data_IF_494570517048
#
_entry.id   IF_494570517048
#
_cell.length_a   1.000
_cell.length_b   1.000
_cell.length_c   1.000
_cell.angle_alpha   90.00
_cell.angle_beta   90.00
_cell.angle_gamma   90.00
#
_symmetry.space_group_name_H-M   'P 1'
#
loop_
_entity.id
_entity.type
_entity.pdbx_description
1 polymer ?
#
# COMPACT_ATOMS: atom_id res chain seq x y z
N UNK A 1 -9.56 -38.19 101.31
CA UNK A 1 -9.61 -38.09 101.98
C UNK A 1 -10.88 -36.22 101.61
N UNK A 2 -11.69 -36.50 101.50
CA UNK A 2 -12.51 -34.75 101.35
C UNK A 2 -12.63 -34.96 100.02
N UNK A 3 -13.78 -34.53 99.08
CA UNK A 3 -15.38 -35.16 99.58
C UNK A 3 -15.74 -33.72 99.38
N UNK A 4 -16.76 -33.43 98.07
CA UNK A 4 -17.86 -32.97 97.94
C UNK A 4 -18.73 -33.03 97.01
N UNK A 5 -20.20 -33.17 97.02
CA UNK A 5 -21.10 -33.58 96.49
C UNK A 5 -21.73 -32.23 95.81
N UNK A 6 -23.04 -32.79 94.74
CA UNK A 6 -23.81 -32.51 94.09
C UNK A 6 -23.47 -30.80 93.29
N UNK A 7 -24.22 -30.84 92.29
CA UNK A 7 -25.46 -31.02 91.62
C UNK A 7 -25.65 -30.76 90.52
N UNK A 8 -26.58 -31.61 89.96
CA UNK A 8 -27.53 -31.75 88.49
C UNK A 8 -27.87 -29.95 88.19
N UNK A 9 -27.64 -29.53 86.88
CA UNK A 9 -28.29 -28.73 85.97
C UNK A 9 -28.82 -29.25 84.84
N UNK A 10 -29.89 -29.52 84.26
CA UNK A 10 -30.05 -30.10 83.00
C UNK A 10 -30.17 -28.67 82.21
N UNK A 11 -28.96 -28.42 81.05
CA UNK A 11 -29.37 -27.27 80.31
C UNK A 11 -29.52 -28.12 78.89
N UNK A 12 -30.88 -27.59 78.58
CA UNK A 12 -31.24 -27.81 77.26
C UNK A 12 -30.40 -26.68 75.64
N UNK A 13 -29.82 -27.62 75.34
CA UNK A 13 -29.19 -27.11 74.21
C UNK A 13 -29.94 -26.87 73.01
N UNK A 14 -30.48 -25.72 72.76
CA UNK A 14 -30.61 -25.91 71.55
C UNK A 14 -30.04 -25.13 70.40
N UNK A 15 -29.41 -25.54 69.89
CA UNK A 15 -27.77 -26.19 68.74
C UNK A 15 -28.46 -25.43 67.87
N UNK A 16 -28.60 -23.96 67.33
CA UNK A 16 -28.95 -23.22 65.77
C UNK A 16 -28.50 -24.12 64.29
N UNK A 17 -28.63 -24.87 63.85
CA UNK A 17 -27.96 -24.65 62.47
C UNK A 17 -27.35 -23.28 62.19
N UNK A 18 -26.19 -23.27 62.30
CA UNK A 18 -25.49 -21.86 61.32
C UNK A 18 -25.35 -22.55 59.50
N UNK A 19 -26.51 -21.89 59.28
CA UNK A 19 -26.13 -21.70 57.81
C UNK A 19 -24.77 -21.33 57.63
N UNK A 20 -24.18 -22.18 56.32
CA UNK A 20 -22.45 -21.92 55.98
C UNK A 20 -22.78 -20.79 55.16
N UNK A 21 -21.49 -19.87 55.51
CA UNK A 21 -21.46 -18.49 54.74
C UNK A 21 -21.51 -19.01 53.78
N UNK A 22 -22.58 -18.68 52.74
CA UNK A 22 -22.24 -18.40 50.87
C UNK A 22 -20.88 -17.37 50.45
N UNK A 23 -20.15 -18.04 50.00
CA UNK A 23 -18.81 -17.00 49.98
C UNK A 23 -19.30 -16.26 48.60
N UNK A 24 -20.08 -15.05 48.83
CA UNK A 24 -20.20 -14.43 47.80
C UNK A 24 -18.77 -14.01 46.95
N UNK A 25 -18.31 -15.03 45.50
CA UNK A 25 -17.27 -14.07 44.90
C UNK A 25 -17.49 -12.71 44.76
N UNK A 26 -16.73 -11.55 45.45
CA UNK A 26 -16.35 -10.38 45.09
C UNK A 26 -15.86 -10.18 44.05
N UNK A 27 -16.16 -10.85 42.64
CA UNK A 27 -14.99 -10.15 41.33
C UNK A 27 -15.47 -8.90 41.47
N UNK A 28 -13.82 -7.82 42.13
CA UNK A 28 -13.89 -6.27 42.05
C UNK A 28 -14.08 -5.86 40.18
N UNK A 29 -14.79 -5.33 40.01
CA UNK A 29 -15.42 -4.84 38.64
C UNK A 29 -14.06 -4.02 37.88
N UNK A 30 -12.86 -3.91 38.63
CA UNK A 30 -11.59 -2.95 38.52
C UNK A 30 -10.95 -3.48 38.24
N UNK A 31 -10.67 -4.85 39.14
CA UNK A 31 -9.18 -6.30 38.04
C UNK A 31 -9.58 -6.69 36.83
N UNK A 32 -11.01 -6.42 36.95
CA UNK A 32 -11.06 -7.43 35.03
C UNK A 32 -10.77 -6.32 34.00
N UNK A 33 -11.80 -4.92 34.56
CA UNK A 33 -11.26 -3.90 33.60
C UNK A 33 -10.10 -3.49 33.19
N UNK A 34 -8.83 -3.42 34.45
CA UNK A 34 -7.67 -3.45 34.27
C UNK A 34 -6.51 -4.93 33.00
N UNK A 35 -8.03 -5.92 33.39
CA UNK A 35 -6.90 -7.18 32.99
C UNK A 35 -7.22 -6.74 31.04
N UNK A 36 -8.77 -6.51 30.45
CA UNK A 36 -9.50 -5.87 29.37
C UNK A 36 -8.43 -5.14 28.90
N UNK A 37 -8.14 -4.17 29.00
CA UNK A 37 -7.29 -3.24 28.72
C UNK A 37 -5.87 -3.44 28.32
N UNK A 38 -4.69 -4.21 29.45
CA UNK A 38 -3.71 -4.81 28.94
C UNK A 38 -3.96 -6.02 27.92
N UNK A 39 -4.62 -6.28 27.79
CA UNK A 39 -4.97 -7.48 26.35
C UNK A 39 -4.89 -6.67 25.17
N UNK A 40 -5.97 -5.62 25.12
CA UNK A 40 -6.00 -4.53 24.35
C UNK A 40 -5.01 -3.77 23.46
N UNK A 41 -3.92 -3.77 24.77
CA UNK A 41 -2.66 -2.90 24.56
C UNK A 41 -1.42 -3.38 24.12
N UNK A 42 -1.66 -5.17 24.28
CA UNK A 42 -0.79 -6.04 23.77
C UNK A 42 -1.02 -6.57 22.52
N UNK A 43 -2.51 -6.69 22.11
CA UNK A 43 -2.55 -6.91 20.19
C UNK A 43 -2.06 -5.88 19.60
N UNK A 44 -2.11 -4.42 20.20
CA UNK A 44 -2.27 -3.17 19.49
C UNK A 44 -0.83 -2.98 19.31
N UNK A 45 -0.26 -3.64 20.04
CA UNK A 45 1.60 -3.27 20.25
C UNK A 45 2.20 -5.05 18.85
N UNK A 46 1.16 -5.88 19.26
CA UNK A 46 1.67 -7.03 18.54
C UNK A 46 1.03 -6.89 16.75
N UNK A 47 0.15 -6.04 16.71
CA UNK A 47 -0.74 -5.49 15.09
C UNK A 47 0.39 -4.00 14.41
N UNK A 48 1.32 -3.50 15.07
CA UNK A 48 2.33 -3.00 15.08
C UNK A 48 4.02 -3.44 14.83
N UNK A 49 4.11 -5.04 15.33
CA UNK A 49 5.41 -5.40 15.19
C UNK A 49 6.13 -4.71 16.29
N UNK A 50 5.66 -3.68 17.46
CA UNK A 50 6.09 -3.78 18.81
C UNK A 50 5.94 -4.54 19.90
N UNK A 51 7.15 -4.38 20.68
CA UNK A 51 7.06 -5.02 21.83
C UNK A 51 6.22 -4.00 22.60
N UNK A 52 5.77 -4.64 24.07
CA UNK A 52 5.06 -3.98 25.01
C UNK A 52 5.75 -2.68 25.81
N UNK A 53 7.32 -2.88 25.97
CA UNK A 53 8.23 -1.46 26.31
C UNK A 53 8.07 -0.47 25.28
N UNK A 54 8.12 -0.68 23.44
CA UNK A 54 8.07 0.31 22.54
C UNK A 54 6.27 0.41 22.97
N UNK A 55 5.35 0.09 22.86
CA UNK A 55 4.24 0.49 23.10
C UNK A 55 4.00 1.30 24.05
N UNK A 56 4.52 1.04 24.91
CA UNK A 56 3.82 1.85 26.67
C UNK A 56 5.01 3.48 26.08
N UNK A 57 6.56 3.34 25.46
CA UNK A 57 6.89 4.52 25.14
C UNK A 57 6.66 5.67 23.89
N UNK A 58 5.58 4.76 22.77
CA UNK A 58 4.90 5.48 22.12
C UNK A 58 3.61 6.39 22.49
N UNK A 59 3.37 5.98 23.60
CA UNK A 59 1.75 6.86 24.14
C UNK A 59 2.85 7.93 25.14
N UNK A 60 4.02 7.65 25.79
CA UNK A 60 4.84 8.67 26.24
C UNK A 60 4.74 9.72 25.28
N UNK A 61 5.75 9.28 24.27
CA UNK A 61 6.16 9.98 23.24
C UNK A 61 4.61 11.20 22.68
N UNK A 62 4.00 10.34 22.64
CA UNK A 62 2.32 10.88 22.06
C UNK A 62 1.44 11.73 23.29
N UNK A 63 1.99 11.72 24.50
CA UNK A 63 1.50 12.66 25.65
C UNK A 63 2.68 13.95 25.30
N UNK A 64 3.43 14.11 25.14
CA UNK A 64 4.58 14.56 24.81
C UNK A 64 4.58 16.04 23.69
N UNK A 65 5.23 16.74 23.06
CA UNK A 65 5.58 17.89 22.53
C UNK A 65 5.33 17.14 20.97
N UNK A 66 5.17 16.09 20.43
CA UNK A 66 4.90 15.60 19.27
C UNK A 66 3.51 15.14 19.13
N UNK A 67 2.95 14.81 20.04
CA UNK A 67 1.41 14.60 19.76
C UNK A 67 0.72 15.84 20.08
N UNK A 68 1.36 16.90 21.14
CA UNK A 68 0.68 18.35 20.27
C UNK A 68 0.67 18.38 19.17
N UNK A 69 1.95 18.44 18.13
CA UNK A 69 2.15 18.73 16.92
C UNK A 69 1.65 17.88 16.23
N UNK A 70 1.13 16.31 16.05
CA UNK A 70 0.39 15.09 15.54
C UNK A 70 -0.28 14.86 16.36
N UNK A 71 -1.30 14.64 16.48
CA UNK A 71 -2.41 14.04 17.64
C UNK A 71 -2.62 12.72 17.07
N UNK A 72 -2.74 12.32 15.87
CA UNK A 72 -3.11 11.29 15.46
C UNK A 72 -2.21 10.19 14.23
N UNK A 73 -0.64 10.13 14.92
CA UNK A 73 0.65 10.24 14.46
C UNK A 73 0.86 8.66 14.51
N UNK A 74 0.97 7.69 13.72
CA UNK A 74 1.02 6.16 13.80
C UNK A 74 2.26 5.66 14.36
N UNK A 75 2.57 4.55 15.54
CA UNK A 75 3.11 4.38 16.56
C UNK A 75 4.74 4.52 16.03
N UNK A 76 4.24 3.76 15.10
CA UNK A 76 5.91 3.48 13.96
C UNK A 76 6.60 5.03 13.66
N UNK A 77 5.89 5.99 13.10
CA UNK A 77 6.43 6.98 12.62
C UNK A 77 7.15 7.95 14.26
N UNK A 78 5.81 8.25 14.91
CA UNK A 78 6.08 8.53 16.26
C UNK A 78 7.36 7.85 16.79
N UNK A 79 7.77 6.48 16.85
CA UNK A 79 9.19 6.13 17.29
C UNK A 79 10.13 6.50 16.59
N UNK A 80 9.81 6.39 15.30
CA UNK A 80 11.02 6.78 14.14
C UNK A 80 11.63 7.98 14.24
N UNK A 81 10.52 9.47 15.21
CA UNK A 81 11.05 10.47 14.92
C UNK A 81 11.97 10.80 16.09
N UNK A 82 11.44 10.10 17.01
CA UNK A 82 11.87 10.33 18.58
C UNK A 82 12.84 8.48 18.79
N UNK A 83 13.21 8.34 18.15
CA UNK A 83 14.49 7.55 17.62
C UNK A 83 15.97 7.48 18.81
N UNK A 84 15.88 6.79 19.60
CA UNK A 84 17.30 7.39 20.76
C UNK A 84 18.38 7.04 19.86
N UNK A 85 18.57 6.42 18.95
CA UNK A 85 19.71 5.69 18.06
C UNK A 85 19.13 5.85 16.39
N UNK A 86 20.16 5.47 16.08
CA UNK A 86 20.24 5.26 14.75
C UNK A 86 19.43 3.42 14.22
N UNK A 87 20.19 2.67 14.73
CA UNK A 87 19.63 1.76 14.69
C UNK A 87 18.17 1.19 15.48
N UNK A 88 17.62 1.97 16.45
CA UNK A 88 15.88 2.26 16.92
C UNK A 88 15.40 3.00 15.58
N UNK A 89 16.30 4.02 14.98
CA UNK A 89 15.47 4.83 13.75
C UNK A 89 15.38 3.82 12.25
N UNK A 90 16.64 2.85 11.96
CA UNK A 90 16.32 2.19 11.13
C UNK A 90 15.25 1.15 11.21
N UNK A 91 15.17 0.23 12.00
CA UNK A 91 13.84 -0.96 12.90
C UNK A 91 13.00 -0.20 12.65
N UNK A 92 12.34 1.00 13.03
CA UNK A 92 11.20 1.20 12.87
C UNK A 92 10.68 1.87 11.51
N UNK A 93 11.87 2.13 10.55
CA UNK A 93 11.56 2.71 9.64
C UNK A 93 11.02 1.55 8.59
N UNK A 94 11.90 0.04 8.58
CA UNK A 94 12.01 -1.38 8.55
C UNK A 94 10.44 -1.87 8.68
N UNK A 95 9.97 -1.61 9.88
CA UNK A 95 8.45 -1.97 10.59
C UNK A 95 7.46 -1.05 9.61
N UNK A 96 7.84 0.08 9.57
CA UNK A 96 6.80 0.99 8.92
C UNK A 96 6.85 0.63 7.49
N UNK A 97 8.31 0.44 6.94
CA UNK A 97 7.69 -0.31 5.06
C UNK A 97 6.96 -1.92 5.12
N UNK A 98 7.01 -2.62 5.85
CA UNK A 98 6.60 -3.65 5.96
C UNK A 98 4.77 -3.60 6.45
N UNK A 99 5.13 -2.88 7.37
CA UNK A 99 3.32 -2.72 7.46
C UNK A 99 2.62 -1.84 6.61
N UNK A 100 3.04 -0.55 6.09
CA UNK A 100 2.84 -0.03 4.58
C UNK A 100 2.71 -0.69 3.25
N UNK A 101 3.37 -2.00 3.03
CA UNK A 101 3.41 -3.28 2.41
C UNK A 101 2.29 -3.71 2.52
N UNK A 102 1.64 -4.14 3.20
CA UNK A 102 0.59 -5.07 3.65
C UNK A 102 -0.48 -4.17 3.50
N UNK A 103 -0.49 -3.08 4.18
CA UNK A 103 -1.54 -2.12 4.47
C UNK A 103 -1.97 -1.35 2.43
N UNK A 104 -0.87 -1.12 1.43
CA UNK A 104 -1.06 -1.62 0.58
C UNK A 104 -1.66 -2.65 -0.37
N UNK A 105 -1.54 -4.01 -0.24
CA UNK A 105 -2.30 -4.97 -0.74
C UNK A 105 -3.17 -5.19 -0.47
N UNK A 106 -3.75 -4.88 0.95
CA UNK A 106 -4.70 -5.25 1.02
C UNK A 106 -5.83 -3.98 0.79
N UNK A 107 -5.45 -2.88 0.56
CA UNK A 107 -5.98 -1.70 -0.18
C UNK A 107 -6.45 -2.29 -1.98
N UNK A 108 -5.47 -2.97 -2.35
CA UNK A 108 -5.47 -3.36 -3.75
C UNK A 108 -6.05 -4.13 -4.28
N UNK A 109 -6.15 -5.35 -3.58
CA UNK A 109 -7.03 -6.45 -3.28
C UNK A 109 -8.29 -6.08 -3.35
N UNK A 110 -9.00 -4.95 -2.36
CA UNK A 110 -10.06 -4.36 -2.32
C UNK A 110 -10.48 -3.55 -3.76
N UNK A 111 -9.75 -2.76 -3.81
CA UNK A 111 -9.94 -2.03 -5.32
C UNK A 111 -10.42 -3.04 -6.35
N UNK A 112 -9.94 -4.21 -6.69
CA UNK A 112 -10.03 -4.80 -7.53
C UNK A 112 -11.15 -5.32 -7.34
N UNK A 113 -11.59 -6.08 -6.17
CA UNK A 113 -12.64 -6.52 -5.84
C UNK A 113 -14.05 -5.35 -6.09
N UNK A 114 -13.77 -4.11 -5.36
CA UNK A 114 -14.39 -2.77 -6.09
C UNK A 114 -14.99 -2.62 -7.46
N UNK A 115 -13.76 -2.79 -8.28
CA UNK A 115 -13.92 -2.86 -10.01
C UNK A 115 -14.64 -3.78 -10.44
N UNK A 116 -14.18 -5.16 -10.00
CA UNK A 116 -15.24 -5.69 -10.67
C UNK A 116 -16.61 -6.13 -10.18
N UNK A 117 -17.07 -5.31 -9.11
CA UNK A 117 -18.39 -4.92 -8.36
C UNK A 117 -19.12 -4.05 -9.25
N UNK A 118 -18.51 -2.68 -9.96
CA UNK A 118 -18.45 -1.46 -10.77
C UNK A 118 -19.07 -2.44 -12.07
N UNK A 119 -18.28 -3.15 -12.87
CA UNK A 119 -18.48 -3.34 -13.88
C UNK A 119 -20.09 -4.52 -13.90
N UNK A 120 -20.43 -5.14 -12.63
CA UNK A 120 -21.49 -6.00 -12.68
C UNK A 120 -22.58 -5.02 -12.31
N UNK A 121 -22.24 -4.21 -11.58
CA UNK A 121 -23.66 -3.13 -11.16
C UNK A 121 -24.03 -1.88 -12.02
N UNK A 122 -22.98 -1.92 -12.75
CA UNK A 122 -23.30 -0.25 -13.56
C UNK A 122 -22.65 -0.12 -15.05
N UNK A 123 -23.11 -1.16 -15.74
CA UNK A 123 -22.36 -1.84 -17.24
C UNK A 123 -22.64 -0.41 -17.86
N UNK A 124 -21.60 -0.61 -18.51
CA UNK A 124 -21.57 1.04 -19.72
C UNK A 124 -21.70 2.04 -19.07
N UNK A 125 -21.45 2.51 -18.25
CA UNK A 125 -21.74 3.94 -16.99
C UNK A 125 -20.05 4.38 -16.83
N UNK A 126 -19.23 5.38 -16.86
CA UNK A 126 -18.06 5.57 -16.74
C UNK A 126 -18.31 5.99 -15.54
N UNK A 127 -16.94 5.56 -14.89
CA UNK A 127 -16.60 5.78 -13.37
C UNK A 127 -16.27 7.17 -13.12
N UNK A 128 -15.68 7.10 -13.63
CA UNK A 128 -15.01 9.23 -13.54
C UNK A 128 -15.23 9.38 -15.02
N UNK A 129 -16.33 10.47 -15.45
CA UNK A 129 -16.26 11.70 -16.27
C UNK A 129 -15.71 12.87 -15.86
N UNK A 130 -14.50 13.16 -16.73
CA UNK A 130 -14.14 14.73 -16.54
C UNK A 130 -14.44 15.18 -17.82
N UNK A 131 -15.27 16.05 -17.90
CA UNK A 131 -15.18 16.53 -19.12
C UNK A 131 -14.22 17.75 -19.52
N UNK A 132 -13.44 17.22 -20.46
CA UNK A 132 -12.45 17.23 -20.95
C UNK A 132 -11.03 16.89 -21.31
N UNK A 133 -10.96 16.27 -19.92
CA UNK A 133 -9.94 15.49 -19.66
C UNK A 133 -9.63 14.30 -21.42
N UNK A 134 -8.59 14.71 -21.86
CA UNK A 134 -8.31 13.30 -22.70
C UNK A 134 -7.91 12.21 -21.21
N UNK A 135 -8.51 10.99 -21.74
CA UNK A 135 -8.33 9.65 -20.61
C UNK A 135 -6.65 9.55 -20.36
N UNK A 136 -6.19 10.30 -19.17
CA UNK A 136 -5.01 9.63 -18.53
C UNK A 136 -4.87 8.38 -19.06
N UNK A 137 -3.51 8.41 -19.79
CA UNK A 137 -2.87 7.36 -20.79
C UNK A 137 -2.71 6.33 -19.44
N UNK A 138 -3.80 6.05 -18.73
CA UNK A 138 -3.59 4.68 -17.74
C UNK A 138 -2.36 3.47 -17.77
N UNK A 139 -1.35 3.52 -17.23
CA UNK A 139 -0.45 3.00 -16.65
C UNK A 139 -0.10 2.07 -18.01
N UNK A 140 0.50 2.09 -19.18
CA UNK A 140 0.77 0.54 -20.18
C UNK A 140 -0.69 0.04 -20.42
N UNK A 141 -1.56 0.81 -20.84
CA UNK A 141 -2.44 0.88 -21.75
C UNK A 141 -2.49 1.57 -22.68
N UNK A 142 -1.97 0.85 -24.22
CA UNK A 142 -1.32 1.57 -25.22
C UNK A 142 -3.04 1.98 -26.24
N UNK A 143 -3.20 2.81 -26.79
CA UNK A 143 -3.87 3.12 -27.33
C UNK A 143 -4.62 2.25 -28.95
N UNK A 144 -4.08 1.43 -28.80
CA UNK A 144 -4.53 0.35 -29.65
C UNK A 144 -3.17 0.23 -30.77
N UNK A 145 -2.78 1.38 -31.17
CA UNK A 145 -2.20 1.68 -32.13
C UNK A 145 -0.09 0.97 -31.63
N UNK A 146 0.62 0.96 -32.49
CA UNK A 146 1.69 0.37 -32.03
C UNK A 146 2.28 0.88 -31.39
N UNK A 147 3.26 0.51 -30.38
CA UNK A 147 4.63 1.59 -29.74
C UNK A 147 5.34 0.90 -30.09
N UNK A 148 6.46 2.11 -30.64
CA UNK A 148 7.28 2.09 -31.01
C UNK A 148 8.92 2.29 -30.22
N UNK A 149 9.64 1.28 -30.05
CA UNK A 149 10.75 1.70 -28.81
C UNK A 149 11.90 1.68 -29.82
N UNK A 150 12.81 3.33 -29.32
CA UNK A 150 13.98 3.61 -30.24
C UNK A 150 14.79 4.20 -29.18
N UNK A 151 16.28 4.26 -29.60
CA UNK A 151 17.14 4.62 -29.15
C UNK A 151 18.25 5.58 -29.78
N UNK A 152 18.77 6.80 -29.80
CA UNK A 152 19.98 6.89 -30.14
C UNK A 152 20.64 6.05 -30.85
N UNK A 153 21.77 6.60 -31.54
CA UNK A 153 22.28 5.47 -32.10
C UNK A 153 22.22 4.53 -32.47
N UNK A 154 21.18 4.21 -33.11
CA UNK A 154 20.69 2.94 -33.71
C UNK A 154 20.04 3.26 -35.39
N UNK A 155 20.93 2.70 -36.48
CA UNK A 155 20.32 2.68 -37.55
C UNK A 155 19.32 1.73 -37.29
N UNK A 156 19.26 0.34 -37.36
CA UNK A 156 18.26 -0.12 -37.28
C UNK A 156 16.48 0.46 -36.85
N UNK A 157 16.31 1.44 -35.80
CA UNK A 157 15.70 2.04 -35.25
C UNK A 157 15.36 3.12 -36.73
N UNK A 158 16.21 3.79 -37.08
CA UNK A 158 15.47 4.92 -38.16
C UNK A 158 15.26 3.80 -39.34
N UNK A 159 15.75 2.96 -39.80
CA UNK A 159 14.52 2.09 -41.01
C UNK A 159 13.48 1.78 -40.79
N UNK A 160 13.52 0.77 -39.24
CA UNK A 160 11.95 0.31 -38.95
C UNK A 160 10.99 1.53 -38.96
N UNK A 161 11.48 3.13 -38.24
CA UNK A 161 10.39 4.03 -38.13
C UNK A 161 9.82 4.27 -39.54
N UNK A 162 10.94 4.37 -40.73
CA UNK A 162 10.67 4.88 -42.13
C UNK A 162 9.89 3.54 -42.49
N UNK A 163 9.90 2.15 -42.41
CA UNK A 163 9.18 1.62 -43.29
C UNK A 163 7.88 1.63 -42.35
N UNK A 164 7.46 1.61 -41.20
CA UNK A 164 6.64 2.09 -40.49
C UNK A 164 5.51 3.05 -40.79
N UNK A 165 6.30 3.90 -41.18
CA UNK A 165 5.73 5.78 -41.53
C UNK A 165 4.91 5.11 -43.14
N UNK A 166 6.26 4.77 -44.06
CA UNK A 166 5.88 4.34 -45.28
C UNK A 166 4.60 3.60 -45.61
N UNK A 167 4.52 2.66 -44.93
CA UNK A 167 3.05 1.30 -44.92
C UNK A 167 2.07 2.16 -44.05
N UNK A 168 2.04 3.78 -44.00
CA UNK A 168 0.97 4.45 -43.08
C UNK A 168 -0.10 4.22 -41.67
N UNK A 169 1.59 3.49 -41.18
CA UNK A 169 0.48 2.90 -40.06
C UNK A 169 0.42 3.88 -38.85
N UNK A 170 -0.30 4.24 -38.03
CA UNK A 170 -0.46 4.96 -36.92
C UNK A 170 0.62 4.17 -35.72
N UNK A 171 1.76 5.52 -35.24
CA UNK A 171 2.25 4.81 -33.84
C UNK A 171 2.62 5.74 -33.03
N UNK A 172 2.93 5.31 -32.05
CA UNK A 172 3.70 5.95 -30.57
C UNK A 172 4.86 5.93 -30.41
N UNK A 173 5.96 6.18 -31.03
CA UNK A 173 7.37 6.27 -30.98
C UNK A 173 7.74 6.91 -29.18
N UNK A 174 8.94 6.06 -28.51
CA UNK A 174 8.78 6.54 -27.40
C UNK A 174 10.41 5.83 -27.49
N UNK A 175 11.28 7.09 -27.12
CA UNK A 175 12.77 7.28 -27.33
C UNK A 175 13.47 6.42 -25.78
N UNK A 176 14.05 5.73 -25.66
CA UNK A 176 14.50 5.03 -24.25
C UNK A 176 15.98 6.03 -24.61
N UNK A 177 16.24 6.22 -23.09
CA UNK A 177 17.58 6.79 -22.65
C UNK A 177 17.07 8.38 -23.21
N UNK A 178 16.48 9.14 -23.50
CA UNK A 178 16.03 10.58 -23.80
C UNK A 178 16.29 11.24 -22.50
N UNK A 179 16.26 10.91 -21.51
CA UNK A 179 16.58 11.79 -20.47
C UNK A 179 15.87 12.99 -20.04
N UNK A 180 14.44 12.70 -20.30
CA UNK A 180 13.57 13.73 -20.73
C UNK A 180 13.67 15.01 -21.63
N UNK A 181 14.80 14.61 -22.14
CA UNK A 181 15.40 15.55 -23.33
C UNK A 181 14.54 15.71 -24.56
N UNK A 182 13.72 16.60 -24.68
CA UNK A 182 12.62 17.03 -25.72
C UNK A 182 13.96 17.27 -27.30
N UNK A 183 14.77 18.16 -26.83
CA UNK A 183 15.21 18.81 -27.92
C UNK A 183 15.99 17.15 -28.77
N UNK A 184 16.72 16.34 -28.01
CA UNK A 184 17.11 15.10 -28.71
C UNK A 184 16.39 14.23 -29.18
N UNK A 185 14.54 14.27 -29.22
CA UNK A 185 13.67 13.08 -29.33
C UNK A 185 13.67 14.25 -30.71
N UNK A 186 13.56 15.47 -30.83
CA UNK A 186 13.40 16.59 -32.35
C UNK A 186 14.49 15.93 -33.15
N UNK A 187 15.59 16.38 -32.86
CA UNK A 187 16.78 16.36 -34.00
C UNK A 187 16.81 14.50 -33.78
N UNK A 188 16.69 13.80 -33.43
CA UNK A 188 16.25 11.95 -34.13
C UNK A 188 15.03 11.60 -34.53
N UNK A 189 14.24 12.01 -34.22
CA UNK A 189 12.94 12.07 -35.55
C UNK A 189 13.18 12.99 -36.83
N UNK A 190 13.89 14.16 -37.16
CA UNK A 190 14.07 15.00 -38.47
C UNK A 190 15.02 13.90 -38.83
N UNK A 191 16.52 13.35 -38.08
CA UNK A 191 17.14 12.20 -38.31
C UNK A 191 16.66 11.11 -39.42
N UNK A 192 16.00 10.46 -38.78
CA UNK A 192 15.05 9.59 -38.84
C UNK A 192 14.02 9.55 -40.36
N UNK A 193 14.01 10.65 -40.37
CA UNK A 193 12.98 11.07 -41.66
C UNK A 193 11.21 11.04 -40.77
N UNK A 194 11.34 11.60 -39.75
CA UNK A 194 9.77 11.64 -39.50
C UNK A 194 8.95 12.81 -39.80
N UNK A 195 8.14 12.30 -40.64
CA UNK A 195 7.13 13.66 -41.57
C UNK A 195 6.98 14.50 -40.41
N UNK A 196 7.14 16.07 -40.33
CA UNK A 196 6.35 16.52 -38.81
C UNK A 196 4.90 16.96 -39.46
N UNK A 197 4.65 16.96 -40.46
CA UNK A 197 3.26 16.78 -41.10
C UNK A 197 2.13 15.56 -40.18
N UNK A 198 2.83 14.64 -40.11
CA UNK A 198 1.99 13.24 -39.05
C UNK A 198 2.16 13.33 -37.99
N UNK A 199 3.87 13.79 -37.09
CA UNK A 199 3.44 14.45 -36.18
C UNK A 199 2.29 15.10 -35.63
N UNK A 200 2.36 16.70 -36.49
CA UNK A 200 1.32 17.26 -36.71
C UNK A 200 -0.28 16.42 -36.30
N UNK A 201 -0.17 16.33 -37.55
CA UNK A 201 -1.94 15.22 -37.72
C UNK A 201 -2.03 14.33 -36.12
N UNK A 202 -1.33 13.76 -35.72
CA UNK A 202 -1.06 12.77 -34.27
C UNK A 202 -1.16 11.18 -34.96
N UNK A 203 -1.06 11.29 -35.70
CA UNK A 203 -0.79 9.96 -36.48
C UNK A 203 0.43 9.33 -36.52
N UNK A 204 1.72 9.93 -36.05
CA UNK A 204 2.82 9.52 -35.43
C UNK A 204 2.92 10.76 -34.20
N UNK A 205 3.16 9.80 -32.43
CA UNK A 205 3.44 11.01 -31.77
C UNK A 205 4.94 10.40 -30.89
N UNK A 206 5.96 11.20 -30.78
CA UNK A 206 7.35 11.25 -30.35
C UNK A 206 7.06 11.70 -28.60
N UNK A 207 7.52 10.49 -27.79
CA UNK A 207 7.49 10.54 -26.31
C UNK A 207 8.59 9.94 -25.87
N UNK A 208 8.94 10.41 -24.52
CA UNK A 208 9.92 9.61 -23.47
C UNK A 208 9.57 8.70 -23.22
N UNK A 209 10.68 7.53 -23.48
CA UNK A 209 9.90 5.90 -22.70
C UNK A 209 9.47 6.08 -21.46
N UNK A 210 10.46 6.99 -20.63
CA UNK A 210 10.19 7.23 -19.50
C UNK A 210 10.28 5.68 -18.35
N UNK A 211 10.87 4.63 -18.81
CA UNK A 211 10.98 3.67 -18.03
C UNK A 211 9.65 2.40 -18.68
N UNK A 212 9.39 3.17 -19.46
CA UNK A 212 8.08 1.92 -20.29
C UNK A 212 8.54 0.64 -20.71
N UNK A 213 9.66 0.39 -21.89
CA UNK A 213 10.19 -0.31 -22.29
C UNK A 213 10.58 -1.60 -21.63
N UNK A 214 11.39 -0.74 -20.11
CA UNK A 214 11.63 -1.89 -19.24
C UNK A 214 10.85 -2.61 -18.75
N UNK A 215 9.17 -1.92 -17.99
CA UNK A 215 8.41 -2.21 -17.43
C UNK A 215 7.36 -3.11 -18.46
N UNK A 216 7.75 -3.01 -19.41
CA UNK A 216 7.17 -4.01 -20.44
C UNK A 216 7.45 -5.52 -20.65
N UNK A 217 8.76 -5.99 -20.42
CA UNK A 217 9.20 -6.87 -19.68
C UNK A 217 9.38 -7.69 -21.07
N UNK A 218 9.10 -7.50 -22.31
CA UNK A 218 9.17 -8.10 -23.84
C UNK A 218 10.73 -8.15 -23.91
N UNK A 219 10.86 -9.53 -24.30
CA UNK A 219 12.18 -9.60 -24.96
C UNK A 219 12.80 -9.18 -25.98
N UNK A 220 14.26 -9.36 -26.44
CA UNK A 220 14.60 -8.77 -27.37
C UNK A 220 15.38 -7.25 -27.47
N UNK A 221 16.24 -6.70 -28.08
CA UNK A 221 16.62 -5.54 -28.73
C UNK A 221 15.63 -4.48 -28.86
N UNK A 222 16.59 -3.75 -29.16
CA UNK A 222 15.83 -1.99 -30.24
C UNK A 222 16.65 -1.65 -31.17
N UNK A 223 15.05 -1.97 -32.48
CA UNK A 223 14.23 -1.42 -32.30
C UNK A 223 13.33 -2.18 -31.74
N UNK A 224 11.60 -1.96 -30.65
CA UNK A 224 11.05 -2.86 -30.68
C UNK A 224 9.91 -2.76 -31.07
N UNK A 225 8.50 -3.20 -31.42
CA UNK A 225 7.53 -2.77 -32.17
C UNK A 225 6.53 -3.60 -31.41
N UNK A 226 5.96 -3.35 -30.60
CA UNK A 226 4.50 -3.58 -29.59
C UNK A 226 3.33 -2.83 -29.74
N UNK A 227 2.14 -4.09 -29.51
CA UNK A 227 0.77 -3.91 -29.50
C UNK A 227 -0.08 -4.30 -28.27
N UNK A 228 -0.68 -3.80 -27.88
CA UNK A 228 -1.80 -4.12 -27.03
C UNK A 228 -2.80 -5.16 -27.70
N UNK A 229 -3.15 -6.23 -27.19
CA UNK A 229 -3.96 -7.49 -27.37
C UNK A 229 -4.59 -7.69 -26.51
N UNK A 230 -6.02 -7.56 -26.26
CA UNK A 230 -6.45 -8.11 -25.24
C UNK A 230 -5.90 -7.64 -23.78
N UNK A 231 -5.79 -6.84 -23.10
CA UNK A 231 -4.54 -6.07 -22.19
C UNK A 231 -3.48 -6.88 -22.33
N UNK A 232 -2.67 -7.81 -22.84
CA UNK A 232 -1.56 -7.86 -23.32
C UNK A 232 -0.79 -7.45 -24.03
N UNK A 233 0.42 -6.87 -23.71
CA UNK A 233 1.68 -6.10 -25.10
C UNK A 233 2.10 -7.94 -25.09
N UNK A 234 2.36 -7.27 -26.87
CA UNK A 234 2.76 -8.26 -27.41
C UNK A 234 3.70 -7.47 -28.81
N UNK A 235 4.80 -7.95 -28.63
CA UNK A 235 6.16 -7.62 -29.89
C UNK A 235 5.53 -8.28 -31.36
N UNK A 236 5.11 -7.56 -32.20
CA UNK A 236 5.04 -7.67 -33.34
C UNK A 236 6.43 -8.32 -34.54
#
# INVERSE_FOLDING_TARGET
MIGLALALAAVATEASAQAAPVATSRVTPSQVQASTDAALEERLAKDWGLRADEWARYRQVMQGPLGIYSPNLDPLTALGIEARSDEERRRYAELQVQAESKRVGKTLAYQRAYDAAWQRLFPGQQRVSLPGAQAPGAGNKGSGRLAVFVKADCAPCDQRVRQLQAAGSAFDLYMVGSRQDDARIRQWATQAGIDPARVRARTITLNHDAGRWLSLGLPGELPAVAREVNGQWQRQ
#
